data_IF_378082467969
#
_entry.id   IF_378082467969
#
_cell.length_a   1.000
_cell.length_b   1.000
_cell.length_c   1.000
_cell.angle_alpha   90.00
_cell.angle_beta   90.00
_cell.angle_gamma   90.00
#
_symmetry.space_group_name_H-M   'P 1'
#
loop_
_entity.id
_entity.type
_entity.pdbx_description
1 polymer ?
#
# COMPACT_ATOMS: atom_id res chain seq x y z
N UNK A 1 -24.27 -41.71 -0.81
CA UNK A 1 -23.74 -39.92 -0.43
C UNK A 1 -24.59 -39.02 -0.54
N UNK A 2 -24.94 -37.96 0.68
CA UNK A 2 -25.93 -37.36 1.27
C UNK A 2 -25.80 -36.24 0.22
N UNK A 3 -26.95 -35.55 -0.03
CA UNK A 3 -27.65 -34.60 -0.86
C UNK A 3 -26.53 -33.06 -0.18
N UNK A 4 -26.22 -32.89 1.31
CA UNK A 4 -25.94 -32.21 1.91
C UNK A 4 -24.53 -31.74 2.05
N UNK A 5 -23.86 -32.14 0.85
CA UNK A 5 -22.69 -32.29 0.76
C UNK A 5 -22.49 -31.62 -0.40
N UNK A 6 -23.50 -31.49 -1.79
CA UNK A 6 -23.43 -30.62 -2.52
C UNK A 6 -23.39 -29.36 -2.31
N UNK A 7 -23.89 -28.61 -1.44
CA UNK A 7 -24.45 -27.68 -1.20
C UNK A 7 -23.25 -26.15 -0.70
N UNK A 8 -21.85 -27.12 -0.14
CA UNK A 8 -20.76 -26.62 0.20
C UNK A 8 -19.56 -26.23 -1.45
N UNK A 9 -19.96 -26.42 -2.51
CA UNK A 9 -19.42 -26.78 -3.68
C UNK A 9 -19.67 -25.40 -4.65
N UNK A 10 -18.34 -25.08 -5.05
CA UNK A 10 -18.65 -23.69 -5.95
C UNK A 10 -19.46 -24.05 -7.04
N UNK A 11 -20.21 -23.20 -7.98
CA UNK A 11 -20.84 -23.43 -9.06
C UNK A 11 -20.44 -24.23 -10.37
N UNK A 12 -18.99 -23.78 -10.54
CA UNK A 12 -18.67 -24.67 -11.54
C UNK A 12 -18.61 -26.04 -11.48
N UNK A 13 -18.00 -26.26 -10.56
CA UNK A 13 -17.73 -27.77 -9.57
C UNK A 13 -19.04 -28.69 -9.60
N UNK A 14 -20.29 -27.90 -9.33
CA UNK A 14 -21.90 -28.44 -9.04
C UNK A 14 -22.25 -28.72 -10.30
N UNK A 15 -21.66 -28.38 -11.88
CA UNK A 15 -21.99 -28.55 -12.96
C UNK A 15 -21.34 -29.65 -13.43
N UNK A 16 -19.88 -29.75 -13.32
CA UNK A 16 -19.42 -30.76 -13.55
C UNK A 16 -19.75 -32.03 -12.98
N UNK A 17 -19.73 -32.30 -11.50
CA UNK A 17 -20.55 -33.26 -10.90
C UNK A 17 -21.89 -33.71 -11.26
N UNK A 18 -22.73 -32.92 -11.87
CA UNK A 18 -23.90 -32.94 -12.04
C UNK A 18 -23.72 -33.91 -13.59
N UNK A 19 -23.16 -33.42 -14.24
CA UNK A 19 -23.03 -34.09 -15.78
C UNK A 19 -22.62 -35.37 -15.50
N UNK A 20 -21.63 -35.26 -15.05
CA UNK A 20 -20.70 -36.68 -14.76
C UNK A 20 -21.81 -37.89 -14.08
N UNK A 21 -22.67 -37.48 -13.19
CA UNK A 21 -24.17 -38.46 -12.32
C UNK A 21 -24.89 -38.46 -13.47
N UNK A 22 -25.20 -38.18 -13.97
CA UNK A 22 -26.39 -37.72 -15.40
C UNK A 22 -25.66 -38.74 -16.51
N UNK A 23 -24.77 -38.62 -16.71
CA UNK A 23 -24.48 -39.74 -17.79
C UNK A 23 -24.18 -41.47 -17.35
N UNK A 24 -24.04 -41.70 -16.47
CA UNK A 24 -23.49 -42.92 -15.97
C UNK A 24 -21.85 -43.43 -15.96
N UNK A 25 -21.29 -42.36 -16.09
CA UNK A 25 -19.86 -42.73 -16.16
C UNK A 25 -19.05 -42.34 -14.97
N UNK A 26 -18.91 -43.68 -14.24
CA UNK A 26 -18.22 -43.77 -13.09
C UNK A 26 -16.45 -43.57 -13.34
N UNK A 27 -15.80 -43.77 -14.14
CA UNK A 27 -14.39 -43.08 -14.68
C UNK A 27 -14.48 -41.78 -14.51
N UNK A 28 -15.49 -40.88 -14.86
CA UNK A 28 -15.02 -39.10 -15.12
C UNK A 28 -15.34 -38.65 -13.85
N UNK A 29 -16.63 -40.05 -12.85
CA UNK A 29 -16.56 -39.23 -11.22
C UNK A 29 -15.49 -38.75 -10.38
N UNK A 30 -14.67 -40.06 -10.50
CA UNK A 30 -13.35 -40.39 -10.08
C UNK A 30 -12.20 -39.75 -10.29
N UNK A 31 -12.14 -39.48 -11.38
CA UNK A 31 -11.26 -38.44 -12.06
C UNK A 31 -11.73 -37.07 -11.46
N UNK A 32 -12.43 -36.39 -12.12
CA UNK A 32 -13.32 -35.41 -11.25
C UNK A 32 -12.96 -35.11 -9.64
N UNK A 33 -13.58 -36.49 -8.50
CA UNK A 33 -13.30 -36.60 -7.19
C UNK A 33 -11.53 -36.53 -7.05
N UNK A 34 -10.63 -36.94 -7.91
CA UNK A 34 -9.14 -37.38 -7.55
C UNK A 34 -8.59 -35.41 -7.72
N UNK A 35 -9.02 -34.76 -9.07
CA UNK A 35 -9.00 -33.29 -9.11
C UNK A 35 -9.24 -32.91 -7.64
N UNK A 36 -10.31 -32.70 -7.13
CA UNK A 36 -10.88 -32.06 -5.85
C UNK A 36 -9.92 -32.16 -4.86
N UNK A 37 -10.00 -33.55 -4.54
CA UNK A 37 -9.39 -33.90 -3.28
C UNK A 37 -7.47 -33.57 -3.59
N UNK A 38 -6.90 -33.68 -4.85
CA UNK A 38 -6.11 -33.26 -4.94
C UNK A 38 -5.77 -31.47 -4.85
N UNK A 39 -6.54 -30.88 -4.85
CA UNK A 39 -6.96 -29.58 -5.34
C UNK A 39 -6.73 -28.59 -3.83
N UNK A 40 -7.47 -29.67 -2.93
CA UNK A 40 -7.93 -29.70 -1.55
C UNK A 40 -6.99 -29.79 -0.86
N UNK A 41 -6.09 -30.80 -1.07
CA UNK A 41 -4.33 -31.43 -0.37
C UNK A 41 -3.84 -30.05 -0.96
N UNK A 42 -4.05 -29.42 -1.62
CA UNK A 42 -2.78 -28.44 -2.06
C UNK A 42 -3.20 -27.05 -1.81
N UNK A 43 -4.33 -26.60 -1.42
CA UNK A 43 -4.38 -25.41 -0.52
C UNK A 43 -4.55 -25.48 0.56
N UNK A 44 -4.40 -27.33 1.11
CA UNK A 44 -4.21 -27.13 2.79
C UNK A 44 -2.72 -26.52 2.90
N UNK A 45 -1.94 -27.46 2.05
CA UNK A 45 -0.39 -27.26 2.15
C UNK A 45 0.04 -25.87 2.04
N UNK A 46 -0.77 -25.35 0.64
CA UNK A 46 -0.34 -23.71 0.68
C UNK A 46 -0.66 -22.70 2.35
N UNK A 47 -2.08 -23.08 2.64
CA UNK A 47 -2.00 -22.43 3.77
C UNK A 47 -1.69 -22.70 4.79
N UNK A 48 -0.78 -23.80 5.00
CA UNK A 48 0.07 -24.23 5.87
C UNK A 48 1.53 -23.75 5.80
N UNK A 49 1.65 -23.61 4.94
CA UNK A 49 3.37 -22.79 4.69
C UNK A 49 3.66 -21.21 5.17
N UNK A 50 2.50 -20.29 4.96
CA UNK A 50 2.36 -18.74 5.05
C UNK A 50 1.92 -18.82 5.96
N UNK A 51 2.25 -17.61 7.07
CA UNK A 51 1.24 -17.12 8.49
C UNK A 51 0.06 -16.43 7.40
N UNK A 52 -1.66 -16.89 8.17
CA UNK A 52 -2.93 -16.97 7.14
C UNK A 52 -3.10 -15.44 7.38
N UNK A 53 -3.93 -14.75 7.17
CA UNK A 53 -4.54 -13.78 6.98
C UNK A 53 -5.48 -13.56 9.04
N UNK A 54 -5.78 -14.50 9.45
CA UNK A 54 -6.04 -14.60 10.73
C UNK A 54 -4.80 -14.13 11.64
N UNK A 55 -3.73 -15.15 11.38
CA UNK A 55 -2.46 -14.77 12.16
C UNK A 55 -1.88 -13.52 12.22
N UNK A 56 -1.78 -12.80 10.32
CA UNK A 56 -1.21 -11.45 10.11
C UNK A 56 -2.39 -10.35 11.06
N UNK A 57 -3.73 -10.53 10.90
CA UNK A 57 -4.01 -9.70 11.59
C UNK A 57 -4.89 -9.84 13.05
N UNK A 58 -4.19 -10.54 13.67
CA UNK A 58 -4.42 -10.75 14.98
C UNK A 58 -2.66 -10.28 15.74
N UNK A 59 -1.73 -10.88 14.49
CA UNK A 59 -0.61 -9.73 14.96
C UNK A 59 -0.53 -7.83 15.18
N UNK A 60 -1.22 -7.90 14.29
CA UNK A 60 -1.50 -6.27 14.33
C UNK A 60 -2.71 -5.64 14.75
N UNK A 61 -3.85 -6.35 15.31
CA UNK A 61 -5.27 -6.04 15.91
C UNK A 61 -4.63 -5.35 17.27
N UNK A 62 -3.13 -6.10 18.11
CA UNK A 62 -2.55 -5.40 19.59
C UNK A 62 -2.32 -4.14 19.33
N UNK A 63 -3.08 -3.46 20.28
CA UNK A 63 -2.78 -1.66 20.50
C UNK A 63 -1.20 -1.23 19.99
N UNK A 64 -0.20 -1.85 21.24
CA UNK A 64 0.85 -1.74 21.42
C UNK A 64 1.70 -2.05 20.02
N UNK A 65 1.48 -3.25 19.62
CA UNK A 65 2.30 -3.46 18.10
C UNK A 65 1.55 -2.35 16.86
N UNK A 66 0.11 -2.38 16.75
CA UNK A 66 -0.23 -1.25 15.87
C UNK A 66 0.17 -0.14 15.89
N UNK A 67 0.73 0.74 17.38
CA UNK A 67 1.46 1.58 17.80
C UNK A 67 2.91 1.73 16.91
N UNK A 68 3.60 0.64 17.30
CA UNK A 68 5.26 0.36 16.88
C UNK A 68 4.92 0.76 15.15
N UNK A 69 4.15 -0.21 14.26
CA UNK A 69 4.10 -0.54 12.97
C UNK A 69 3.72 0.59 12.52
N UNK A 70 2.81 1.64 13.33
CA UNK A 70 2.66 2.86 12.80
C UNK A 70 3.82 4.11 12.91
N UNK A 71 4.39 4.21 13.86
CA UNK A 71 5.40 4.65 14.04
C UNK A 71 6.81 4.51 13.04
N UNK A 72 6.75 3.84 12.78
CA UNK A 72 7.57 2.88 11.65
C UNK A 72 7.20 3.16 10.28
N UNK A 73 5.94 3.75 10.09
CA UNK A 73 5.34 4.43 8.57
C UNK A 73 6.42 6.06 7.91
N UNK A 74 6.71 6.88 8.83
CA UNK A 74 7.69 7.24 8.43
C UNK A 74 9.16 7.35 7.82
N UNK A 75 9.47 5.40 7.64
CA UNK A 75 10.11 4.95 6.84
C UNK A 75 11.82 5.16 7.97
N UNK A 76 11.76 5.82 9.23
CA UNK A 76 13.03 5.28 9.92
C UNK A 76 13.16 4.18 10.68
N UNK A 77 14.40 4.10 10.95
CA UNK A 77 14.66 2.39 12.16
C UNK A 77 14.72 3.38 13.09
N UNK A 78 13.81 2.37 13.68
CA UNK A 78 14.14 2.80 15.63
C UNK A 78 14.28 1.75 16.15
N UNK A 79 15.03 1.89 17.55
CA UNK A 79 15.48 1.07 18.42
C UNK A 79 14.40 0.56 19.89
N UNK A 80 14.50 -0.70 19.94
CA UNK A 80 13.22 -0.91 20.56
C UNK A 80 12.68 -0.49 21.95
N UNK A 81 13.86 0.71 22.45
CA UNK A 81 13.77 1.58 23.35
C UNK A 81 12.85 2.26 22.88
N UNK A 82 13.40 3.05 21.59
CA UNK A 82 12.04 4.37 21.09
C UNK A 82 10.75 3.73 20.48
N UNK A 83 10.29 2.47 20.47
CA UNK A 83 9.33 1.51 20.06
C UNK A 83 8.28 1.41 20.96
N UNK A 84 9.44 0.62 22.54
CA UNK A 84 8.53 1.03 23.58
C UNK A 84 8.06 1.72 24.06
N UNK A 85 8.79 3.18 24.03
CA UNK A 85 8.19 4.67 24.41
C UNK A 85 7.11 4.75 23.47
N UNK A 86 7.13 4.51 22.39
CA UNK A 86 5.72 5.14 21.55
C UNK A 86 4.65 3.90 22.00
N UNK A 87 4.93 2.68 22.16
CA UNK A 87 3.73 1.94 22.15
C UNK A 87 3.15 2.10 23.66
N UNK A 88 4.11 2.76 24.42
CA UNK A 88 3.93 2.87 26.39
C UNK A 88 3.58 1.27 26.61
N UNK A 89 4.46 0.60 26.12
CA UNK A 89 5.25 -0.42 26.84
C UNK A 89 6.51 -1.00 27.38
N UNK A 90 6.45 -1.58 28.59
CA UNK A 90 7.73 -1.42 29.29
C UNK A 90 9.04 -2.40 28.40
N UNK A 91 10.20 -2.53 28.22
CA UNK A 91 11.19 -2.84 27.37
C UNK A 91 10.61 -4.72 27.25
N UNK A 92 10.72 -5.47 28.32
CA UNK A 92 10.79 -6.65 27.78
C UNK A 92 9.26 -6.98 27.33
N UNK A 93 8.26 -6.23 27.40
CA UNK A 93 6.87 -6.30 26.70
C UNK A 93 7.64 -6.27 24.95
N UNK A 94 7.96 -4.98 24.91
CA UNK A 94 8.42 -4.55 23.47
C UNK A 94 9.19 -5.37 22.82
N UNK A 95 10.47 -5.75 23.34
CA UNK A 95 11.13 -7.07 23.18
C UNK A 95 10.34 -8.06 22.23
N UNK A 96 9.17 -8.49 23.11
CA UNK A 96 8.32 -9.55 22.84
C UNK A 96 7.02 -9.34 21.86
N UNK A 97 6.98 -8.26 21.39
CA UNK A 97 6.42 -7.64 20.49
C UNK A 97 6.88 -7.36 19.09
N UNK A 98 8.20 -7.11 19.28
CA UNK A 98 9.18 -6.64 18.27
C UNK A 98 9.74 -8.34 17.29
N UNK A 99 10.07 -9.62 18.19
CA UNK A 99 10.38 -10.66 17.94
C UNK A 99 9.11 -11.10 17.19
N UNK A 100 8.40 -11.40 17.84
CA UNK A 100 6.83 -11.95 17.00
C UNK A 100 6.24 -11.01 15.65
N UNK A 101 6.73 -9.57 16.11
CA UNK A 101 6.49 -8.75 14.26
C UNK A 101 7.41 -9.25 13.28
N UNK A 102 8.60 -9.31 13.81
CA UNK A 102 9.72 -9.98 12.95
C UNK A 102 9.90 -11.23 12.41
N UNK A 103 9.22 -12.47 13.01
CA UNK A 103 9.11 -13.71 12.85
C UNK A 103 7.83 -13.67 11.80
N UNK A 104 7.15 -12.83 12.19
CA UNK A 104 6.37 -12.86 10.43
C UNK A 104 6.23 -12.22 9.53
N UNK A 105 7.69 -11.56 9.48
CA UNK A 105 8.52 -10.74 8.22
C UNK A 105 7.58 -9.45 7.96
N UNK A 106 7.00 -8.93 9.21
CA UNK A 106 6.56 -7.52 9.41
C UNK A 106 7.35 -6.40 9.56
N UNK A 107 8.89 -6.95 10.07
CA UNK A 107 9.49 -6.02 10.62
C UNK A 107 10.83 -6.82 10.01
N UNK A 108 12.30 -5.79 9.75
CA UNK A 108 13.27 -6.18 9.54
C UNK A 108 14.01 -5.84 10.43
N UNK A 109 15.31 -6.03 10.67
CA UNK A 109 16.32 -5.28 11.63
C UNK A 109 17.30 -5.56 11.35
N UNK A 110 18.40 -4.01 11.38
CA UNK A 110 19.71 -3.56 11.00
C UNK A 110 20.46 -3.78 12.02
N UNK A 111 21.64 -4.09 12.68
CA UNK A 111 22.40 -4.06 13.62
C UNK A 111 23.26 -2.77 13.16
N UNK A 112 23.71 -2.13 13.69
CA UNK A 112 24.80 -1.02 14.14
C UNK A 112 25.48 -1.01 15.03
N UNK A 113 26.78 -1.51 15.62
CA UNK A 113 27.42 -1.30 16.57
C UNK A 113 26.69 -2.39 17.61
N UNK A 114 25.96 -1.82 18.99
CA UNK A 114 25.45 -2.44 20.29
C UNK A 114 24.02 -2.41 19.62
N UNK A 115 23.55 -1.15 19.07
CA UNK A 115 22.28 -1.22 19.05
C UNK A 115 21.44 -1.67 17.82
N UNK A 116 20.32 -2.40 17.75
CA UNK A 116 19.35 -2.97 16.85
C UNK A 116 18.12 -2.13 16.28
N UNK A 117 17.99 -1.94 15.52
CA UNK A 117 17.10 -0.80 14.58
C UNK A 117 16.03 -1.69 13.90
N UNK A 118 14.98 -1.74 14.15
CA UNK A 118 13.99 -1.79 13.60
C UNK A 118 13.17 -0.91 12.54
N UNK A 119 12.63 -1.31 11.25
CA UNK A 119 11.97 -1.32 10.10
C UNK A 119 10.99 -1.55 9.87
N UNK A 120 10.16 -1.22 8.72
CA UNK A 120 8.75 -2.31 8.36
C UNK A 120 9.89 -3.22 7.11
N UNK A 121 9.56 -4.50 7.11
CA UNK A 121 10.18 -5.41 6.06
C UNK A 121 9.89 -5.39 4.64
N UNK A 122 9.21 -4.57 4.39
CA UNK A 122 8.95 -4.51 2.76
C UNK A 122 8.27 -3.00 2.27
N UNK A 123 7.78 -2.77 1.65
CA UNK A 123 6.92 -1.70 0.43
C UNK A 123 5.60 -2.16 0.86
N UNK A 124 5.17 -3.09 0.38
CA UNK A 124 4.48 -4.33 0.76
C UNK A 124 3.70 -3.88 2.11
N UNK A 125 4.52 -4.54 3.14
CA UNK A 125 4.03 -4.26 4.77
C UNK A 125 3.30 -2.68 4.88
N UNK A 126 4.44 -1.92 4.17
CA UNK A 126 3.85 -0.54 4.53
C UNK A 126 2.60 0.01 4.05
N UNK A 127 2.40 -0.26 2.29
CA UNK A 127 1.01 -0.78 1.62
C UNK A 127 -0.20 -0.95 2.05
N UNK A 128 -0.03 -2.47 2.90
CA UNK A 128 -1.03 -3.04 4.10
C UNK A 128 -0.72 -2.18 4.94
N UNK A 129 -0.46 -1.99 6.04
CA UNK A 129 -0.83 -0.36 7.07
C UNK A 129 -1.00 0.56 6.69
N UNK A 130 -0.51 1.09 5.59
CA UNK A 130 -1.60 2.48 5.07
C UNK A 130 -2.90 2.20 4.73
N UNK A 131 -3.33 0.93 4.36
CA UNK A 131 -4.55 0.81 3.86
C UNK A 131 -5.43 0.39 4.94
N UNK A 132 -4.97 -0.46 5.71
CA UNK A 132 -5.72 -0.41 7.22
C UNK A 132 -6.15 0.89 7.76
N UNK A 133 -5.16 1.26 8.15
CA UNK A 133 -4.71 3.43 8.59
C UNK A 133 -5.87 4.09 7.86
N UNK A 134 -5.71 4.03 6.33
CA UNK A 134 -6.94 4.28 5.80
C UNK A 134 -8.46 4.09 5.68
N UNK A 135 -8.87 2.38 5.74
CA UNK A 135 -9.86 2.13 5.79
C UNK A 135 -10.15 2.57 7.70
N UNK A 136 -9.50 2.93 8.38
CA UNK A 136 -9.70 2.73 10.12
C UNK A 136 -9.91 4.32 9.89
N UNK A 137 -9.82 5.46 9.20
CA UNK A 137 -10.05 6.66 9.21
C UNK A 137 -11.71 6.79 8.88
N UNK A 138 -11.87 5.91 7.83
CA UNK A 138 -13.46 6.20 7.13
C UNK A 138 -14.40 6.19 8.32
N UNK A 139 -15.41 7.35 9.09
CA UNK A 139 -16.43 7.11 9.80
C UNK A 139 -15.79 7.67 11.02
N UNK A 140 -14.14 7.76 11.38
CA UNK A 140 -13.54 8.15 12.52
C UNK A 140 -13.14 9.85 13.03
N UNK A 141 -13.85 10.50 13.73
CA UNK A 141 -13.91 11.87 13.93
C UNK A 141 -11.92 11.66 14.01
N UNK A 142 -11.42 12.97 13.47
CA UNK A 142 -9.95 13.21 13.97
C UNK A 142 -9.71 12.92 15.18
N UNK A 143 -8.66 12.09 15.60
CA UNK A 143 -8.11 11.83 17.15
C UNK A 143 -7.08 13.16 17.18
N UNK A 144 -7.45 13.78 17.82
CA UNK A 144 -6.42 14.58 18.75
C UNK A 144 -5.18 14.50 18.71
N UNK A 145 -3.87 13.80 17.97
CA UNK A 145 -2.54 13.53 18.64
C UNK A 145 -1.86 15.23 18.39
N UNK A 146 -0.56 15.49 19.55
CA UNK A 146 0.18 16.50 19.37
C UNK A 146 0.95 15.89 17.89
N UNK A 147 1.20 16.92 17.36
CA UNK A 147 1.89 16.72 16.12
C UNK A 147 3.68 16.62 16.38
N UNK A 148 4.38 16.04 15.89
CA UNK A 148 6.08 16.34 16.06
C UNK A 148 6.27 16.66 14.91
N UNK A 149 6.70 17.68 14.17
CA UNK A 149 8.20 17.87 12.99
C UNK A 149 7.82 17.20 11.91
N UNK A 150 8.38 15.59 12.35
CA UNK A 150 8.39 14.87 11.16
C UNK A 150 6.64 14.48 10.67
N UNK A 151 5.78 14.62 11.85
CA UNK A 151 4.36 14.45 11.32
C UNK A 151 3.73 15.32 10.26
N UNK A 152 4.29 16.54 10.30
CA UNK A 152 3.78 17.77 9.88
C UNK A 152 4.32 17.44 8.10
N UNK A 153 6.11 17.09 8.48
CA UNK A 153 6.60 16.82 7.00
C UNK A 153 6.02 16.01 6.65
N UNK A 154 5.64 14.69 6.88
CA UNK A 154 4.78 13.33 6.41
C UNK A 154 3.63 13.97 5.67
N UNK A 155 2.87 14.66 6.29
CA UNK A 155 1.40 14.97 6.29
C UNK A 155 1.47 16.15 4.73
N UNK A 156 3.18 17.13 5.03
CA UNK A 156 2.74 17.91 3.85
C UNK A 156 3.64 17.55 2.59
N UNK A 157 4.33 17.08 2.80
CA UNK A 157 4.69 15.82 1.28
C UNK A 157 5.44 14.67 1.66
N UNK A 158 5.00 13.49 0.88
CA UNK A 158 6.19 12.11 1.32
C UNK A 158 5.92 11.30 0.10
N UNK A 159 6.69 10.59 0.19
CA UNK A 159 6.84 8.74 -0.54
C UNK A 159 6.11 8.36 -0.16
N UNK A 160 4.67 7.42 -0.97
CA UNK A 160 4.34 6.44 -1.15
C UNK A 160 4.39 5.36 -1.90
N UNK A 161 5.50 4.81 -2.18
CA UNK A 161 5.95 3.80 -2.47
C UNK A 161 6.75 4.38 -3.35
N UNK A 162 6.51 4.55 -5.21
CA UNK A 162 7.25 5.23 -6.36
C UNK A 162 6.67 6.75 -6.57
N UNK A 163 5.46 6.68 -5.97
CA UNK A 163 4.51 7.86 -6.24
C UNK A 163 4.43 9.07 -5.12
N UNK A 164 4.34 9.92 -5.05
CA UNK A 164 4.05 11.50 -4.10
C UNK A 164 2.33 11.02 -3.54
N UNK A 165 2.26 11.58 -2.16
CA UNK A 165 1.47 11.57 -1.56
C UNK A 165 1.47 12.66 -0.24
N UNK A 166 0.29 12.69 0.68
CA UNK A 166 0.18 13.97 1.45
C UNK A 166 -0.09 15.23 0.65
N UNK A 167 -0.46 16.05 1.50
CA UNK A 167 -0.89 17.47 0.59
C UNK A 167 -0.66 17.50 -0.79
N UNK A 168 0.87 17.25 -1.53
CA UNK A 168 1.37 17.84 -2.56
C UNK A 168 0.99 16.49 -3.03
N UNK A 169 0.84 15.33 -2.79
CA UNK A 169 0.61 13.82 -4.00
C UNK A 169 -1.16 14.46 -4.35
N UNK A 170 -2.11 14.77 -3.10
CA UNK A 170 -3.02 14.78 -3.51
C UNK A 170 -3.54 16.59 -4.37
N UNK A 171 -2.76 17.52 -4.29
CA UNK A 171 -2.74 18.80 -4.90
C UNK A 171 -2.76 18.24 -6.21
N UNK A 172 -1.60 17.69 -6.43
CA UNK A 172 -1.35 17.34 -8.14
C UNK A 172 -2.24 16.43 -8.88
N UNK A 173 -2.77 15.53 -7.57
CA UNK A 173 -4.10 14.86 -8.54
C UNK A 173 -5.14 15.76 -8.56
N UNK A 174 -5.67 16.45 -7.81
CA UNK A 174 -6.69 17.98 -7.84
C UNK A 174 -6.31 18.60 -9.20
N UNK A 175 -5.35 19.23 -9.12
CA UNK A 175 -4.97 19.99 -10.08
C UNK A 175 -5.13 19.53 -11.63
N UNK A 176 -4.56 17.89 -11.99
CA UNK A 176 -4.65 17.64 -12.83
C UNK A 176 -6.22 16.97 -13.34
N UNK A 177 -7.29 16.80 -12.52
CA UNK A 177 -8.20 16.61 -12.99
C UNK A 177 -9.18 17.54 -12.98
N UNK A 178 -8.63 18.93 -12.06
CA UNK A 178 -8.90 20.14 -12.35
C UNK A 178 -9.36 20.67 -13.67
N UNK A 179 -7.99 20.42 -14.54
CA UNK A 179 -7.68 20.93 -15.78
C UNK A 179 -7.89 19.97 -16.76
N UNK A 180 -8.88 18.56 -16.56
CA UNK A 180 -9.07 17.67 -17.80
C UNK A 180 -7.97 17.10 -18.07
N UNK A 181 -7.19 16.78 -17.17
CA UNK A 181 -5.64 16.07 -18.05
C UNK A 181 -5.40 14.78 -17.71
N UNK A 182 -6.67 14.30 -16.14
CA UNK A 182 -6.62 13.33 -15.75
C UNK A 182 -8.19 12.96 -15.75
N UNK A 183 -8.67 11.74 -16.08
CA UNK A 183 -9.88 11.23 -15.58
C UNK A 183 -9.81 10.33 -14.06
N UNK A 184 -10.28 10.57 -13.26
CA UNK A 184 -10.30 9.80 -12.35
C UNK A 184 -11.51 8.96 -12.11
N UNK A 185 -11.55 7.31 -11.80
CA UNK A 185 -12.74 6.82 -10.93
C UNK A 185 -12.23 6.08 -10.20
N UNK A 186 -13.26 5.20 -9.14
CA UNK A 186 -12.98 4.42 -8.07
C UNK A 186 -11.88 3.61 -7.88
N UNK A 187 -11.44 2.76 -9.19
CA UNK A 187 -10.30 1.98 -8.85
C UNK A 187 -9.18 1.68 -10.15
N UNK A 188 -9.29 3.21 -10.78
CA UNK A 188 -8.48 3.83 -12.27
C UNK A 188 -8.74 4.91 -12.70
N UNK A 189 -7.51 5.07 -13.61
CA UNK A 189 -7.92 6.45 -13.76
C UNK A 189 -7.53 6.63 -15.72
N UNK A 190 -7.64 7.59 -16.20
CA UNK A 190 -7.24 7.59 -17.30
C UNK A 190 -6.42 9.16 -17.86
N UNK A 191 -5.60 9.15 -18.48
CA UNK A 191 -5.30 10.31 -19.11
C UNK A 191 -5.28 10.62 -20.17
N UNK A 192 -6.20 12.08 -20.33
CA UNK A 192 -6.28 12.78 -21.46
C UNK A 192 -5.61 13.42 -22.47
N UNK A 193 -6.26 13.40 -23.55
CA UNK A 193 -4.85 13.77 -24.98
C UNK A 193 -4.66 14.91 -24.40
N UNK A 194 -5.27 15.82 -24.00
CA UNK A 194 -4.69 17.24 -23.13
C UNK A 194 -3.64 16.88 -22.01
N UNK A 195 -4.07 16.20 -21.39
CA UNK A 195 -3.41 15.04 -20.18
C UNK A 195 -1.59 14.90 -20.92
N UNK A 196 -1.86 14.24 -21.74
CA UNK A 196 -0.55 13.92 -22.75
C UNK A 196 0.43 14.88 -23.23
N UNK A 197 -0.28 16.29 -23.77
CA UNK A 197 0.36 17.12 -24.31
C UNK A 197 0.72 17.78 -22.96
N UNK A 198 0.34 18.00 -21.94
CA UNK A 198 0.07 19.02 -20.39
C UNK A 198 1.80 18.42 -20.20
N UNK A 199 1.90 16.69 -20.00
CA UNK A 199 2.98 16.19 -19.35
C UNK A 199 4.16 16.28 -20.47
N UNK A 200 3.82 16.53 -21.59
CA UNK A 200 4.79 16.43 -22.70
C UNK A 200 5.48 17.72 -22.45
N UNK A 201 4.85 18.51 -22.33
CA UNK A 201 5.31 20.20 -22.43
C UNK A 201 6.70 20.22 -21.00
N UNK A 202 6.00 19.41 -20.00
CA UNK A 202 6.98 19.40 -18.62
C UNK A 202 7.74 18.40 -19.06
N UNK A 203 8.16 17.74 -20.43
CA UNK A 203 9.52 17.34 -20.30
C UNK A 203 8.92 15.36 -19.97
N UNK A 204 7.93 15.31 -19.13
CA UNK A 204 7.40 13.76 -19.01
C UNK A 204 7.28 13.30 -20.25
N UNK A 205 8.34 12.77 -20.64
CA UNK A 205 8.78 12.14 -22.44
C UNK A 205 7.33 10.70 -22.45
N UNK A 206 6.76 10.47 -23.55
CA UNK A 206 5.43 9.73 -24.11
C UNK A 206 6.24 8.29 -23.42
N UNK A 207 7.45 7.91 -23.57
CA UNK A 207 7.89 6.72 -23.62
C UNK A 207 8.42 6.47 -21.75
N UNK A 208 8.10 7.01 -20.89
CA UNK A 208 7.95 7.09 -19.34
C UNK A 208 6.59 6.92 -19.70
N UNK A 209 5.88 7.25 -20.22
CA UNK A 209 4.49 6.46 -19.89
C UNK A 209 3.76 5.54 -20.78
N UNK A 210 4.55 5.19 -21.53
CA UNK A 210 4.20 3.66 -22.14
C UNK A 210 4.20 2.72 -20.57
N UNK A 211 3.37 2.11 -21.55
CA UNK A 211 2.39 0.85 -20.52
C UNK A 211 3.74 -0.24 -20.64
N UNK A 212 4.13 -0.32 -19.26
CA UNK A 212 4.40 -1.73 -18.89
C UNK A 212 3.48 -2.54 -18.92
N UNK A 213 3.57 -4.27 -19.06
CA UNK A 213 2.84 -5.16 -18.76
C UNK A 213 2.20 -5.60 -17.58
N UNK A 214 3.63 -4.65 -16.50
CA UNK A 214 3.62 -5.43 -15.39
C UNK A 214 2.51 -4.44 -14.44
N UNK A 215 2.21 -3.30 -14.87
CA UNK A 215 1.77 -1.81 -14.17
C UNK A 215 0.64 -1.23 -14.37
N UNK A 216 -0.09 -0.99 -13.66
CA UNK A 216 -1.29 -0.25 -13.73
C UNK A 216 -1.07 1.75 -14.11
N UNK A 217 -1.36 1.93 -15.34
CA UNK A 217 -0.93 2.82 -15.82
C UNK A 217 -1.28 4.09 -15.21
N UNK A 218 -2.61 4.47 -14.76
CA UNK A 218 -3.47 5.46 -13.54
C UNK A 218 -4.12 4.71 -12.93
N UNK A 219 -4.14 5.04 -11.38
CA UNK A 219 -5.20 4.72 -10.57
C UNK A 219 -5.33 6.11 -9.52
N UNK A 220 -5.88 5.77 -8.71
CA UNK A 220 -6.49 6.52 -7.53
C UNK A 220 -5.41 5.74 -6.28
N UNK A 221 -4.91 6.67 -5.09
CA UNK A 221 -4.29 5.47 -3.59
C UNK A 221 -4.87 6.85 -2.90
N UNK A 222 -5.58 6.10 -1.85
CA UNK A 222 -6.39 7.28 -1.28
C UNK A 222 -5.22 7.70 0.12
N UNK A 223 -5.25 8.83 0.83
CA UNK A 223 -4.27 9.31 1.25
C UNK A 223 -4.61 9.07 3.15
N UNK A 224 -4.09 8.47 3.52
CA UNK A 224 -4.61 8.00 5.16
C UNK A 224 -4.46 9.82 5.59
N UNK A 225 -3.82 10.86 5.46
CA UNK A 225 -3.64 12.03 5.91
C UNK A 225 -4.73 13.11 5.61
N UNK A 226 -4.96 12.77 4.27
CA UNK A 226 -5.97 13.76 3.48
C UNK A 226 -7.59 13.01 3.30
N UNK A 227 -7.14 11.90 3.34
CA UNK A 227 -8.64 11.19 3.35
C UNK A 227 -9.10 11.30 1.57
N UNK A 228 -8.50 11.55 1.21
CA UNK A 228 -8.68 12.16 -0.65
C UNK A 228 -7.30 11.11 -1.72
N UNK A 229 -7.83 10.79 -2.78
CA UNK A 229 -6.93 10.39 -3.50
C UNK A 229 -6.00 10.87 -4.31
N UNK A 230 -4.32 10.20 -4.69
CA UNK A 230 -3.44 10.76 -5.13
C UNK A 230 -3.46 10.21 -6.26
N UNK A 231 -2.36 10.70 -6.95
CA UNK A 231 -2.42 9.75 -8.58
C UNK A 231 -1.08 8.60 -8.00
N UNK A 232 -1.18 7.26 -8.22
CA UNK A 232 -0.70 5.51 -8.43
C UNK A 232 -0.32 5.95 -9.42
N UNK A 233 0.61 4.75 -10.07
CA UNK A 233 0.72 3.71 -11.10
C UNK A 233 2.01 4.60 -12.17
N UNK A 234 1.77 4.29 -13.21
CA UNK A 234 2.83 4.69 -14.39
C UNK A 234 2.84 6.34 -14.00
N UNK A 235 1.73 7.25 -14.71
CA UNK A 235 1.67 8.30 -14.46
C UNK A 235 2.27 8.73 -13.08
N UNK A 236 1.77 8.22 -12.04
CA UNK A 236 2.26 8.89 -10.44
C UNK A 236 3.68 8.49 -10.10
N UNK A 237 4.29 8.25 -10.78
CA UNK A 237 5.68 7.65 -10.68
C UNK A 237 6.21 8.37 -11.34
N UNK A 238 6.32 8.84 -12.46
CA UNK A 238 6.57 10.02 -13.42
C UNK A 238 6.73 10.99 -13.11
N UNK A 239 5.43 11.49 -12.75
CA UNK A 239 5.47 12.74 -11.82
C UNK A 239 6.33 12.68 -10.30
N UNK A 240 6.72 11.75 -9.75
CA UNK A 240 7.33 11.74 -8.25
C UNK A 240 8.70 11.76 -8.85
N UNK A 241 9.24 10.92 -9.95
CA UNK A 241 10.72 11.39 -10.89
C UNK A 241 10.88 12.80 -11.14
N UNK A 242 10.20 13.24 -11.91
CA UNK A 242 9.99 14.77 -12.43
C UNK A 242 10.43 15.29 -11.66
N UNK A 243 9.65 15.37 -10.58
CA UNK A 243 9.79 16.74 -9.24
C UNK A 243 11.32 16.36 -8.71
N UNK A 244 11.65 15.04 -8.53
CA UNK A 244 12.84 14.50 -7.80
C UNK A 244 14.15 15.27 -8.98
N UNK A 245 14.24 14.91 -10.53
CA UNK A 245 14.86 15.03 -11.24
C UNK A 245 14.96 16.40 -11.41
N UNK A 246 14.26 17.73 -11.48
CA UNK A 246 14.12 18.99 -11.52
C UNK A 246 14.30 19.77 -9.93
N UNK A 247 14.84 18.94 -9.05
CA UNK A 247 15.09 19.26 -7.77
C UNK A 247 13.77 19.95 -7.27
N UNK A 248 12.84 19.76 -8.07
CA UNK A 248 11.40 20.17 -7.12
C UNK A 248 11.35 19.79 -5.49
N UNK A 249 11.54 18.94 -5.43
CA UNK A 249 11.94 17.97 -4.35
C UNK A 249 12.85 17.17 -3.69
N UNK A 250 12.84 17.21 -2.47
CA UNK A 250 14.46 16.52 -1.86
C UNK A 250 14.11 15.25 -0.89
N UNK A 251 14.50 14.63 -1.18
CA UNK A 251 14.76 13.28 0.32
C UNK A 251 14.96 13.89 1.43
N UNK A 252 14.32 13.96 2.65
CA UNK A 252 14.72 13.92 4.00
C UNK A 252 15.21 12.19 4.91
N UNK A 253 16.36 12.71 5.24
CA UNK A 253 17.55 11.13 5.55
C UNK A 253 16.46 10.74 6.55
N UNK A 254 16.76 9.22 6.26
CA UNK A 254 15.97 8.25 7.26
C UNK A 254 14.48 8.40 7.03
N UNK A 255 13.51 9.44 6.11
CA UNK A 255 12.21 9.61 5.80
C UNK A 255 11.45 9.20 4.83
N UNK A 256 10.47 9.31 5.04
CA UNK A 256 9.24 8.74 3.60
C UNK A 256 8.85 10.62 3.39
N UNK A 257 9.14 11.55 4.02
CA UNK A 257 8.75 12.93 4.14
C UNK A 257 9.59 13.13 3.12
N UNK A 258 9.15 14.06 1.88
CA UNK A 258 10.30 14.90 0.98
C UNK A 258 9.99 16.55 1.37
N UNK A 259 10.86 17.42 1.15
CA UNK A 259 10.98 18.90 1.41
C UNK A 259 10.76 19.19 0.01
N UNK A 260 9.77 20.26 -0.08
CA UNK A 260 9.65 21.44 -0.87
C UNK A 260 10.55 21.97 -1.07
N UNK A 261 11.20 22.15 -2.11
CA UNK A 261 12.42 23.63 -2.51
C UNK A 261 11.81 24.93 -2.75
N UNK A 262 12.50 26.18 -3.38
CA UNK A 262 12.05 27.12 -3.65
C UNK A 262 11.87 26.94 -5.25
N UNK A 263 12.51 25.76 -6.02
CA UNK A 263 12.87 25.57 -7.04
C UNK A 263 11.25 25.02 -7.37
N UNK A 264 11.25 23.93 -6.64
CA UNK A 264 9.83 22.87 -6.53
C UNK A 264 8.56 23.75 -6.09
N UNK A 265 8.31 24.95 -5.17
CA UNK A 265 7.41 26.17 -4.99
C UNK A 265 7.01 27.08 -5.97
N UNK A 266 7.83 27.49 -6.93
CA UNK A 266 7.80 28.22 -8.47
C UNK A 266 7.05 27.23 -9.62
N UNK A 267 7.96 25.63 -9.49
CA UNK A 267 7.68 24.99 -10.66
C UNK A 267 6.07 24.07 -10.56
N UNK A 268 5.77 24.06 -9.39
CA UNK A 268 4.52 23.42 -8.65
C UNK A 268 3.72 24.56 -9.46
N UNK A 269 3.41 25.67 -8.53
CA UNK A 269 2.80 27.01 -9.27
C UNK A 269 2.58 27.57 -10.48
N UNK A 270 4.11 27.09 -11.10
CA UNK A 270 3.45 27.48 -13.03
C UNK A 270 3.14 26.44 -13.35
N UNK A 271 3.11 25.04 -12.79
CA UNK A 271 2.82 24.45 -14.00
C UNK A 271 1.60 23.66 -13.71
N UNK A 272 1.18 23.37 -12.62
CA UNK A 272 -0.41 23.01 -12.18
C UNK A 272 -1.09 23.83 -10.94
N UNK A 273 -0.49 25.32 -10.97
CA UNK A 273 -1.65 26.12 -9.99
C UNK A 273 -1.49 26.17 -9.18
N UNK A 274 -0.46 25.33 -8.29
CA UNK A 274 -0.45 24.79 -6.77
C UNK A 274 -0.06 25.76 -5.72
N UNK A 275 -0.54 25.51 -4.89
CA UNK A 275 -0.21 26.95 -3.69
C UNK A 275 0.24 25.88 -2.63
N UNK A 276 0.90 25.27 -1.65
CA UNK A 276 1.65 24.69 -0.40
C UNK A 276 1.66 25.94 0.19
N UNK A 277 0.93 26.26 1.70
CA UNK A 277 1.59 27.13 2.90
C UNK A 277 2.24 26.43 3.71
#
# INVERSE_FOLDING_TARGET
MDILCLLIWPPLLRWAAGTALSKGNASLADEAFGLVVGVGAFYDVLMTLEPGLAEVTALIGDPARANMLAALMDGRALTATELAYVAGVGASTASAHLAKLHDANLLSVVKQGRHRYFRLASPLVSRMIEGIMTFAAIGSPPRYRPRSTNDTAMRLARTCYDHLAGRLGVALADALVAHGHVVLGDDAGELTTAGILALDKLGIAKDALRHSHKRVFCRPCLDWSERRPHLAGTIGAALATHCFDHHWIEHIRDSRAVRITPAGRAGLRSAFDIELG
#
